data_IF_438512218196
#
_entry.id   IF_438512218196
#
_cell.length_a   1.000
_cell.length_b   1.000
_cell.length_c   1.000
_cell.angle_alpha   90.00
_cell.angle_beta   90.00
_cell.angle_gamma   90.00
#
_symmetry.space_group_name_H-M   'P 1'
#
loop_
_entity.id
_entity.type
_entity.pdbx_description
1 polymer ?
#
# COMPACT_ATOMS: atom_id res chain seq x y z
N UNK A 1 -25.75 -12.89 -34.38
CA UNK A 1 -24.82 -12.16 -34.00
C UNK A 1 -24.87 -12.21 -32.46
N UNK A 2 -25.97 -11.65 -31.62
CA UNK A 2 -25.94 -11.36 -30.53
C UNK A 2 -25.90 -12.65 -29.72
N UNK A 3 -26.28 -13.35 -29.48
CA UNK A 3 -25.92 -14.69 -29.05
C UNK A 3 -24.67 -15.34 -29.14
N UNK A 4 -23.88 -15.04 -29.69
CA UNK A 4 -22.47 -15.69 -30.30
C UNK A 4 -21.19 -14.92 -29.05
N UNK A 5 -21.83 -13.37 -29.07
CA UNK A 5 -20.95 -12.73 -28.29
C UNK A 5 -21.44 -12.81 -26.52
N UNK A 6 -22.86 -13.11 -26.45
CA UNK A 6 -23.08 -13.28 -24.89
C UNK A 6 -22.40 -14.44 -24.51
N UNK A 7 -22.34 -15.95 -25.12
CA UNK A 7 -21.51 -16.97 -25.01
C UNK A 7 -19.78 -16.90 -24.93
N UNK A 8 -19.36 -16.40 -25.52
CA UNK A 8 -18.06 -15.78 -25.08
C UNK A 8 -17.51 -14.87 -24.12
N UNK A 9 -19.10 -13.84 -24.08
CA UNK A 9 -18.53 -13.32 -22.13
C UNK A 9 -18.73 -14.23 -21.37
N UNK A 10 -19.75 -15.08 -21.57
CA UNK A 10 -19.73 -16.26 -20.28
C UNK A 10 -18.81 -16.64 -20.10
N UNK A 11 -17.85 -18.08 -21.23
CA UNK A 11 -16.67 -18.27 -21.53
C UNK A 11 -15.70 -18.03 -21.04
N UNK A 12 -15.77 -16.64 -21.27
CA UNK A 12 -14.43 -15.81 -20.62
C UNK A 12 -14.48 -15.24 -19.24
N UNK A 13 -15.72 -15.24 -18.53
CA UNK A 13 -16.12 -15.17 -16.85
C UNK A 13 -16.01 -16.29 -16.20
N UNK A 14 -16.13 -17.40 -16.74
CA UNK A 14 -16.21 -18.85 -16.25
C UNK A 14 -14.47 -19.01 -16.14
N UNK A 15 -13.39 -19.00 -17.50
CA UNK A 15 -12.56 -19.23 -17.69
C UNK A 15 -11.93 -18.30 -16.62
N UNK A 16 -11.85 -17.06 -16.53
CA UNK A 16 -11.46 -15.84 -15.84
C UNK A 16 -11.25 -16.38 -14.30
N UNK A 17 -13.17 -16.90 -13.54
CA UNK A 17 -13.39 -17.56 -12.40
C UNK A 17 -13.12 -18.44 -11.58
N UNK A 18 -12.41 -19.74 -12.90
CA UNK A 18 -11.97 -20.84 -12.38
C UNK A 18 -9.28 -20.52 -12.42
N UNK A 19 -9.79 -19.77 -13.32
CA UNK A 19 -8.01 -18.95 -13.06
C UNK A 19 -7.79 -18.39 -11.34
N UNK A 20 -8.83 -17.44 -11.04
CA UNK A 20 -8.75 -17.04 -10.12
C UNK A 20 -9.09 -18.19 -8.43
N UNK A 21 -9.74 -19.08 -8.90
CA UNK A 21 -9.87 -20.07 -7.55
C UNK A 21 -8.74 -21.34 -7.55
N UNK A 22 -7.90 -21.10 -8.60
CA UNK A 22 -6.87 -22.50 -8.58
C UNK A 22 -5.86 -21.51 -8.39
N UNK A 23 -5.29 -19.86 -8.46
CA UNK A 23 -4.51 -19.42 -8.20
C UNK A 23 -4.60 -19.07 -6.65
N UNK A 24 -5.60 -19.21 -5.99
CA UNK A 24 -5.73 -19.06 -4.36
C UNK A 24 -5.79 -20.33 -3.67
N UNK A 25 -5.30 -21.58 -4.36
CA UNK A 25 -4.96 -22.82 -3.92
C UNK A 25 -3.58 -22.48 -3.12
N UNK A 26 -3.62 -22.60 -1.88
CA UNK A 26 -2.28 -22.94 -1.03
C UNK A 26 -1.42 -23.43 -1.08
N UNK A 27 -1.40 -24.61 -1.73
CA UNK A 27 -0.33 -24.96 -2.89
C UNK A 27 0.62 -24.45 -3.66
N UNK A 28 -0.50 -23.78 -4.48
CA UNK A 28 0.25 -23.35 -6.06
C UNK A 28 0.32 -22.03 -5.54
N UNK A 29 -0.60 -21.53 -4.89
CA UNK A 29 0.45 -19.80 -4.20
C UNK A 29 1.86 -19.84 -3.70
N UNK A 30 1.72 -20.91 -2.94
CA UNK A 30 2.70 -21.42 -2.12
C UNK A 30 4.56 -21.50 -3.19
N UNK A 31 4.02 -22.63 -4.41
CA UNK A 31 5.27 -22.54 -5.17
C UNK A 31 4.95 -21.18 -6.23
N UNK A 32 4.31 -21.00 -6.93
CA UNK A 32 4.32 -19.78 -7.35
C UNK A 32 5.13 -18.85 -6.88
N UNK A 33 4.73 -18.48 -5.52
CA UNK A 33 5.47 -17.53 -5.12
C UNK A 33 6.76 -17.66 -4.53
N UNK A 34 7.64 -18.88 -4.15
CA UNK A 34 8.54 -19.10 -4.17
C UNK A 34 9.62 -18.25 -5.28
N UNK A 35 9.00 -18.70 -6.45
CA UNK A 35 9.75 -18.16 -7.14
C UNK A 35 9.99 -16.28 -7.99
N UNK A 36 8.34 -15.81 -7.40
CA UNK A 36 8.58 -14.80 -7.53
C UNK A 36 9.06 -13.51 -6.94
N UNK A 37 8.74 -14.21 -5.02
CA UNK A 37 9.77 -13.04 -4.31
C UNK A 37 10.84 -12.71 -4.42
N UNK A 38 11.59 -13.48 -4.86
CA UNK A 38 13.13 -13.16 -4.95
C UNK A 38 13.01 -12.32 -6.07
N UNK A 39 12.47 -12.59 -7.26
CA UNK A 39 13.04 -11.65 -8.28
C UNK A 39 11.98 -10.59 -8.22
N UNK A 40 10.98 -10.41 -7.63
CA UNK A 40 10.82 -9.32 -6.88
C UNK A 40 11.47 -8.37 -6.25
N UNK A 41 11.54 -9.41 -5.30
CA UNK A 41 12.35 -8.36 -4.22
C UNK A 41 14.05 -7.73 -5.02
N UNK A 42 15.08 -8.38 -5.73
CA UNK A 42 15.68 -8.34 -6.18
C UNK A 42 15.42 -6.99 -7.30
N UNK A 43 14.66 -7.05 -8.44
CA UNK A 43 13.98 -5.79 -8.93
C UNK A 43 13.98 -4.71 -8.29
N UNK A 44 12.95 -4.66 -7.10
CA UNK A 44 12.48 -3.56 -6.40
C UNK A 44 13.88 -2.79 -5.11
N UNK A 45 14.61 -4.03 -4.48
CA UNK A 45 16.19 -3.13 -4.34
C UNK A 45 17.14 -2.77 -5.58
N UNK A 46 17.21 -3.16 -6.66
CA UNK A 46 17.87 -2.26 -7.83
C UNK A 46 17.57 -0.81 -8.38
N UNK A 47 16.10 -1.17 -8.64
CA UNK A 47 15.50 0.15 -9.09
C UNK A 47 15.62 0.75 -7.25
N UNK A 48 15.47 0.41 -6.37
CA UNK A 48 15.59 1.36 -5.32
C UNK A 48 17.29 2.05 -4.94
N UNK A 49 18.30 1.33 -5.30
CA UNK A 49 19.57 1.80 -5.55
C UNK A 49 20.10 2.33 -6.51
N UNK A 50 19.18 2.03 -7.86
CA UNK A 50 19.41 3.46 -8.49
C UNK A 50 18.42 4.25 -8.67
N UNK A 51 17.40 4.43 -8.50
CA UNK A 51 16.98 5.60 -7.95
C UNK A 51 17.40 6.64 -6.92
N UNK A 52 18.07 5.99 -5.53
CA UNK A 52 19.11 6.88 -5.07
C UNK A 52 20.28 7.13 -5.48
N UNK A 53 21.26 6.77 -6.01
CA UNK A 53 21.68 6.63 -6.78
C UNK A 53 21.72 7.75 -7.56
N UNK A 54 21.26 7.44 -8.42
CA UNK A 54 20.26 9.50 -9.93
C UNK A 54 20.25 10.37 -8.77
N UNK A 55 19.12 10.08 -7.95
CA UNK A 55 18.99 11.35 -7.10
C UNK A 55 19.61 11.86 -6.15
N UNK A 56 20.86 11.60 -5.25
CA UNK A 56 21.63 11.62 -4.77
C UNK A 56 23.05 12.64 -5.64
N UNK A 57 23.47 11.31 -6.80
CA UNK A 57 24.58 12.05 -6.91
C UNK A 57 24.59 12.36 -8.84
N UNK A 58 23.49 12.21 -9.76
CA UNK A 58 23.50 12.30 -10.75
C UNK A 58 22.26 13.57 -10.93
N UNK A 59 21.57 13.80 -10.14
CA UNK A 59 19.98 14.37 -10.45
C UNK A 59 20.57 15.95 -10.14
N UNK A 60 20.49 17.24 -10.90
CA UNK A 60 20.76 18.31 -10.58
C UNK A 60 20.03 19.08 -9.13
N UNK A 61 20.95 20.29 -8.88
CA UNK A 61 19.90 20.86 -7.23
C UNK A 61 19.35 21.58 -7.94
N UNK A 62 18.17 21.92 -6.82
CA UNK A 62 17.16 23.15 -7.27
C UNK A 62 17.81 24.27 -6.80
N UNK A 63 17.74 25.36 -7.54
CA UNK A 63 19.00 26.77 -7.48
C UNK A 63 18.00 27.36 -6.28
N UNK A 64 16.95 26.93 -5.72
CA UNK A 64 16.04 28.06 -5.24
C UNK A 64 16.73 26.98 -3.07
N UNK A 65 16.19 25.79 -3.92
CA UNK A 65 16.73 24.52 -2.26
C UNK A 65 17.52 23.93 -2.29
N UNK A 66 19.11 24.12 -2.96
CA UNK A 66 20.14 23.36 -3.37
C UNK A 66 19.67 21.53 -2.78
N UNK A 67 20.75 21.73 -2.11
CA UNK A 67 21.25 19.62 -2.18
C UNK A 67 19.84 19.26 -0.93
N UNK A 68 18.65 19.96 -0.36
CA UNK A 68 17.83 19.84 0.56
C UNK A 68 16.81 19.91 -0.52
N UNK A 69 16.62 19.72 -1.43
CA UNK A 69 15.80 19.31 -2.85
C UNK A 69 16.22 18.06 -2.66
N UNK A 70 16.74 17.03 -2.77
CA UNK A 70 17.17 15.74 -3.39
C UNK A 70 16.11 14.89 -2.52
N UNK A 71 16.15 14.97 -1.09
CA UNK A 71 14.70 14.22 -0.21
C UNK A 71 13.57 14.22 -1.48
N UNK A 72 13.08 15.02 -2.42
CA UNK A 72 11.63 14.31 -2.80
C UNK A 72 11.62 13.12 -3.86
N UNK A 73 13.09 12.59 -3.70
CA UNK A 73 13.00 11.65 -4.64
C UNK A 73 12.52 10.60 -3.61
N UNK A 74 12.80 10.54 -2.38
CA UNK A 74 11.85 9.12 -1.60
C UNK A 74 10.63 10.30 -0.92
N UNK A 75 10.15 11.90 -0.10
CA UNK A 75 9.09 11.87 0.15
C UNK A 75 8.28 11.68 -0.71
N UNK A 76 8.41 12.22 -2.24
CA UNK A 76 6.93 12.31 -3.17
C UNK A 76 6.82 10.86 -3.57
N UNK A 77 7.26 9.99 -3.63
CA UNK A 77 7.29 9.02 -3.45
C UNK A 77 6.22 7.76 -3.02
N UNK A 78 6.69 8.36 -1.48
CA UNK A 78 6.34 7.95 -0.21
C UNK A 78 4.84 8.51 -0.39
N UNK A 79 4.32 9.85 -0.31
CA UNK A 79 3.13 10.52 -0.29
C UNK A 79 2.00 10.14 -1.14
N UNK A 80 2.95 9.61 -2.55
CA UNK A 80 1.71 9.00 -3.51
C UNK A 80 1.36 7.15 -2.95
N UNK A 81 2.15 6.81 -2.48
CA UNK A 81 2.09 5.48 -1.86
C UNK A 81 0.88 5.43 -0.95
N UNK A 82 1.60 5.91 0.54
CA UNK A 82 0.44 6.27 1.24
C UNK A 82 -1.13 6.62 0.74
N UNK A 83 -0.72 7.68 0.09
CA UNK A 83 -2.50 7.58 -0.78
C UNK A 83 -3.26 6.83 -1.28
N UNK A 84 -2.50 6.16 -2.38
CA UNK A 84 -2.72 5.09 -2.98
C UNK A 84 -2.78 3.68 -2.13
N UNK A 85 -2.45 3.21 -1.45
CA UNK A 85 -2.50 2.20 -0.02
C UNK A 85 -3.89 2.35 0.56
N UNK A 86 -4.56 3.55 0.47
CA UNK A 86 -5.62 3.95 1.45
C UNK A 86 -6.44 3.48 0.95
N UNK A 87 -6.38 3.84 -0.92
CA UNK A 87 -7.27 3.53 -1.64
C UNK A 87 -7.35 1.86 -2.16
N UNK A 88 -6.63 1.14 -1.65
CA UNK A 88 -6.89 -0.53 -1.80
C UNK A 88 -6.98 -0.58 -0.66
N UNK A 89 -7.02 0.16 0.01
CA UNK A 89 -6.92 -0.35 1.64
C UNK A 89 -8.93 -0.36 1.60
N UNK A 90 -9.22 0.34 1.50
CA UNK A 90 -11.14 0.71 1.32
C UNK A 90 -11.10 -0.32 0.34
N UNK A 91 -10.84 -0.16 -1.09
CA UNK A 91 -11.68 -1.31 -1.67
C UNK A 91 -11.44 -3.00 -1.14
N UNK A 92 -10.50 -3.29 -0.53
CA UNK A 92 -10.52 -4.55 0.07
C UNK A 92 -11.54 -4.24 1.37
N UNK A 93 -11.68 -3.56 1.88
CA UNK A 93 -13.01 -3.36 2.70
C UNK A 93 -13.67 -3.75 2.37
N UNK A 94 -14.29 -2.95 1.31
CA UNK A 94 -15.32 -2.83 0.57
C UNK A 94 -16.36 -3.93 0.48
N UNK A 95 -14.55 -5.14 -0.63
CA UNK A 95 -14.72 -6.59 -1.33
C UNK A 95 -15.10 -7.38 0.52
N UNK A 96 -14.32 -7.20 1.10
CA UNK A 96 -14.73 -7.97 2.50
C UNK A 96 -16.26 -7.84 3.31
N UNK A 97 -16.46 -6.52 3.36
CA UNK A 97 -18.20 -6.59 3.29
C UNK A 97 -19.23 -7.37 2.70
N UNK A 98 -18.66 -6.74 1.18
CA UNK A 98 -19.86 -7.42 0.12
C UNK A 98 -19.66 -8.81 0.15
N UNK A 99 -18.51 -9.17 0.08
CA UNK A 99 -18.03 -10.69 -0.78
C UNK A 99 -17.61 -11.35 0.50
N UNK A 100 -17.48 -11.38 1.60
CA UNK A 100 -16.84 -11.87 2.87
C UNK A 100 -15.84 -13.00 2.52
N UNK A 101 -14.79 -12.55 2.06
CA UNK A 101 -13.45 -13.05 1.16
C UNK A 101 -12.62 -13.06 2.58
N UNK A 102 -11.67 -14.03 2.88
CA UNK A 102 -11.44 -14.10 4.16
C UNK A 102 -10.12 -13.51 3.58
N UNK A 103 -9.41 -13.84 2.12
CA UNK A 103 -8.45 -13.32 1.40
C UNK A 103 -7.98 -11.41 1.64
N UNK A 104 -9.71 -10.89 1.46
CA UNK A 104 -9.78 -9.78 1.45
C UNK A 104 -9.26 -9.08 3.22
N UNK A 105 -9.47 -9.80 4.31
CA UNK A 105 -9.16 -9.73 5.06
C UNK A 105 -7.71 -9.31 5.57
N UNK A 106 -7.06 -10.27 4.85
CA UNK A 106 -5.81 -10.76 5.18
C UNK A 106 -4.95 -9.70 4.09
N UNK A 107 -5.22 -9.20 3.41
CA UNK A 107 -5.02 -8.57 2.45
C UNK A 107 -5.15 -6.95 2.56
N UNK A 108 -6.56 -6.33 3.45
CA UNK A 108 -6.70 -5.08 4.11
C UNK A 108 -5.95 -5.03 5.35
N UNK A 109 -5.58 -6.06 6.49
CA UNK A 109 -4.16 -5.90 7.16
C UNK A 109 -2.89 -5.55 6.87
N UNK A 110 -2.67 -6.08 5.96
CA UNK A 110 -1.38 -5.80 5.32
C UNK A 110 -1.43 -4.57 4.81
N UNK A 111 -2.24 -3.63 4.34
CA UNK A 111 -2.32 -2.65 3.43
C UNK A 111 -2.40 -1.49 4.55
N UNK A 112 -2.97 -1.89 6.07
CA UNK A 112 -3.43 -0.75 7.16
C UNK A 112 -1.71 -0.61 7.51
N UNK A 113 -0.98 -1.83 7.76
CA UNK A 113 0.55 -1.76 8.26
C UNK A 113 1.19 -0.53 7.07
N UNK A 114 1.24 -1.64 5.82
CA UNK A 114 2.23 -0.90 4.97
C UNK A 114 1.71 1.01 4.68
N UNK A 115 0.49 1.49 4.90
CA UNK A 115 -0.12 2.52 4.94
C UNK A 115 0.62 3.32 6.22
N UNK A 116 0.64 2.71 7.25
CA UNK A 116 0.81 3.23 8.32
C UNK A 116 2.71 3.43 8.12
N UNK A 117 3.03 2.65 7.45
CA UNK A 117 4.79 3.06 7.23
C UNK A 117 4.96 4.24 6.43
N UNK A 118 4.37 4.18 5.22
CA UNK A 118 4.55 5.15 4.29
C UNK A 118 3.85 6.54 4.50
N UNK A 119 2.68 6.74 5.66
CA UNK A 119 2.21 8.03 5.85
C UNK A 119 3.69 8.59 6.68
N UNK A 120 3.96 7.63 7.90
CA UNK A 120 5.07 7.87 8.60
C UNK A 120 6.33 8.97 7.96
N UNK A 121 6.97 7.62 7.19
CA UNK A 121 8.06 8.16 6.06
C UNK A 121 7.56 9.52 5.35
N UNK A 122 6.78 9.89 4.99
CA UNK A 122 6.09 11.20 4.20
C UNK A 122 5.78 12.40 5.28
N UNK A 123 5.32 12.15 6.69
CA UNK A 123 5.43 12.85 7.72
C UNK A 123 7.06 13.17 7.88
N UNK A 124 7.79 12.42 8.36
CA UNK A 124 9.25 12.35 8.91
C UNK A 124 10.28 12.89 7.52
N UNK A 125 10.25 12.82 6.71
CA UNK A 125 10.67 13.41 5.22
C UNK A 125 9.91 14.97 4.59
N UNK A 126 8.75 14.99 5.05
CA UNK A 126 8.48 16.27 4.76
C UNK A 126 8.71 17.41 5.66
N UNK A 127 9.00 16.74 7.24
CA UNK A 127 9.31 17.96 8.56
C UNK A 127 10.79 18.56 8.01
N UNK A 128 11.93 17.23 8.00
CA UNK A 128 12.96 16.98 7.69
C UNK A 128 13.30 17.80 6.26
N UNK A 129 12.41 17.99 5.36
CA UNK A 129 12.30 18.83 4.03
C UNK A 129 11.87 20.57 4.66
N UNK A 130 10.77 20.68 5.42
CA UNK A 130 10.38 22.04 5.52
C UNK A 130 11.22 22.87 6.69
N UNK A 131 12.07 22.38 7.28
CA UNK A 131 13.21 23.05 7.65
C UNK A 131 13.85 23.94 7.22
N UNK A 132 14.74 23.40 6.16
CA UNK A 132 15.83 24.64 5.33
C UNK A 132 14.67 24.83 4.09
N UNK A 133 13.50 24.93 3.93
CA UNK A 133 12.40 25.39 2.70
C UNK A 133 11.95 26.78 4.19
N UNK A 134 11.07 25.97 4.80
CA UNK A 134 10.13 27.31 5.63
C UNK A 134 10.83 27.67 7.52
N UNK A 135 11.68 27.36 7.56
CA UNK A 135 12.53 27.13 9.12
C UNK A 135 11.91 26.88 9.91
N UNK A 136 11.24 26.14 9.96
CA UNK A 136 10.34 24.88 11.15
C UNK A 136 10.31 23.52 10.08
N UNK A 137 9.95 23.14 11.17
CA UNK A 137 9.97 21.28 10.46
C UNK A 137 8.25 20.97 10.84
N UNK A 138 7.68 22.08 11.17
CA UNK A 138 6.17 21.57 10.91
C UNK A 138 5.49 22.88 10.70
N UNK A 139 4.35 23.35 10.43
CA UNK A 139 3.56 24.18 10.13
C UNK A 139 2.40 23.77 9.66
N UNK A 140 1.11 24.06 10.47
CA UNK A 140 -0.54 23.67 10.32
C UNK A 140 -1.28 23.92 9.49
N UNK A 141 -0.52 23.55 8.12
CA UNK A 141 -1.22 23.81 6.57
C UNK A 141 -2.08 22.81 6.46
N UNK A 142 -3.42 22.90 5.77
CA UNK A 142 -4.05 22.34 5.40
C UNK A 142 -3.64 20.56 5.01
N UNK A 143 -2.69 20.75 4.00
CA UNK A 143 -2.18 19.61 3.80
C UNK A 143 -1.11 18.55 4.91
N UNK A 144 -0.27 19.32 5.13
CA UNK A 144 0.15 18.35 6.71
C UNK A 144 -1.10 17.94 7.34
N UNK A 145 -1.59 18.91 7.90
CA UNK A 145 -2.88 18.58 8.54
C UNK A 145 -3.03 17.09 8.42
N UNK A 146 -3.87 16.99 7.34
CA UNK A 146 -4.93 16.55 6.70
C UNK A 146 -3.77 15.18 6.34
N UNK A 147 -2.56 15.00 6.04
CA UNK A 147 -1.50 13.58 5.85
C UNK A 147 -1.95 13.27 7.68
N UNK A 148 -1.14 14.11 8.43
CA UNK A 148 -1.24 13.64 9.62
C UNK A 148 -2.24 13.08 10.24
N UNK A 149 -3.68 14.35 9.99
CA UNK A 149 -4.93 12.53 9.90
C UNK A 149 -5.12 11.70 9.50
N UNK A 150 -4.44 11.60 8.23
CA UNK A 150 -4.43 10.17 7.77
C UNK A 150 -3.18 9.36 8.51
N UNK A 151 -2.57 9.39 8.65
CA UNK A 151 -1.50 8.44 9.96
C UNK A 151 -2.37 8.21 11.16
N UNK A 152 -3.06 8.79 11.92
CA UNK A 152 -3.79 8.61 12.98
C UNK A 152 -5.31 7.59 12.17
N UNK A 153 -5.74 7.96 11.70
CA UNK A 153 -6.50 7.17 11.16
C UNK A 153 -6.21 5.82 10.85
N UNK A 154 -4.84 5.56 9.65
CA UNK A 154 -4.31 3.90 9.76
C UNK A 154 -4.10 4.03 10.94
N UNK A 155 -3.46 3.98 11.67
CA UNK A 155 -3.31 3.52 13.34
C UNK A 155 -4.53 3.13 13.69
N UNK A 156 -5.89 3.24 14.16
CA UNK A 156 -6.64 3.59 14.46
C UNK A 156 -7.38 2.11 13.58
N UNK A 157 -7.61 1.97 12.22
CA UNK A 157 -7.89 0.80 11.44
C UNK A 157 -7.03 -0.35 12.08
N UNK A 158 -5.76 -0.41 11.92
CA UNK A 158 -4.91 -0.87 12.10
C UNK A 158 -5.05 -2.30 13.55
N UNK A 159 -5.54 -0.89 14.59
CA UNK A 159 -5.84 -1.85 15.59
C UNK A 159 -7.33 -2.23 15.71
N UNK A 160 -8.12 -1.99 14.87
CA UNK A 160 -9.38 -2.78 15.03
C UNK A 160 -8.94 -4.16 14.34
N UNK A 161 -8.33 -3.83 13.16
CA UNK A 161 -7.55 -5.03 12.27
C UNK A 161 -6.90 -6.09 12.98
N UNK A 162 -6.41 -5.68 14.03
CA UNK A 162 -5.39 -6.76 14.94
C UNK A 162 -6.02 -7.63 15.79
N UNK A 163 -8.05 -7.44 15.97
CA UNK A 163 -8.55 -8.59 16.59
C UNK A 163 -8.89 -9.16 15.46
N UNK A 164 -9.22 -10.69 16.59
CA UNK A 164 -9.91 -11.73 15.98
C UNK A 164 -11.45 -11.90 16.04
N UNK A 165 -12.08 -10.88 16.72
CA UNK A 165 -13.17 -10.56 16.77
C UNK A 165 -13.86 -10.11 15.15
N UNK A 166 -14.33 -10.82 14.46
CA UNK A 166 -15.04 -10.41 13.24
C UNK A 166 -15.87 -8.92 13.20
N UNK A 167 -16.86 -9.05 14.21
CA UNK A 167 -17.65 -7.89 14.50
C UNK A 167 -16.39 -6.58 14.70
N UNK A 168 -15.58 -6.74 15.51
CA UNK A 168 -14.69 -5.31 15.87
C UNK A 168 -13.96 -5.23 14.17
N UNK A 169 -14.11 -6.34 13.95
CA UNK A 169 -13.30 -5.96 12.06
C UNK A 169 -14.16 -5.43 10.68
N UNK A 170 -15.03 -5.84 11.04
CA UNK A 170 -16.11 -5.04 10.87
C UNK A 170 -16.29 -3.17 10.61
N UNK A 171 -16.53 -2.97 12.03
CA UNK A 171 -16.26 -1.89 12.25
C UNK A 171 -15.18 -1.06 11.80
N UNK A 172 -14.09 -1.51 11.59
CA UNK A 172 -12.98 -0.96 11.35
C UNK A 172 -13.06 -1.26 9.96
N UNK A 173 -13.38 -2.17 8.66
CA UNK A 173 -13.67 -2.34 7.41
C UNK A 173 -14.88 -0.52 7.10
N UNK A 174 -15.68 -0.54 8.25
CA UNK A 174 -16.69 1.01 7.85
C UNK A 174 -16.07 2.21 8.13
N UNK A 175 -15.10 1.89 9.17
CA UNK A 175 -14.13 3.21 9.17
C UNK A 175 -13.37 3.36 8.58
N UNK A 176 -12.78 2.89 7.53
CA UNK A 176 -12.17 2.72 6.71
C UNK A 176 -12.67 3.67 5.35
N UNK A 177 -13.72 2.77 5.33
CA UNK A 177 -14.85 3.75 3.83
C UNK A 177 -15.15 5.23 4.48
N UNK A 178 -15.83 5.11 5.83
CA UNK A 178 -16.23 6.73 5.86
C UNK A 178 -14.75 7.72 5.94
N UNK A 179 -13.98 7.22 6.10
CA UNK A 179 -12.70 8.01 6.26
C UNK A 179 -12.00 8.31 4.97
N UNK A 180 -12.28 7.85 3.76
CA UNK A 180 -12.43 7.63 2.39
C UNK A 180 -12.08 8.95 2.04
N UNK A 181 -13.24 9.94 2.64
CA UNK A 181 -13.05 11.26 2.21
C UNK A 181 -11.90 11.98 2.55
N UNK A 182 -10.93 11.42 3.73
CA UNK A 182 -9.33 12.15 3.78
C UNK A 182 -9.24 12.34 2.58
N UNK A 183 -8.70 11.55 1.43
CA UNK A 183 -8.17 11.35 0.23
C UNK A 183 -8.70 12.35 -0.68
N UNK A 184 -9.52 13.16 -1.17
CA UNK A 184 -9.82 14.23 -1.77
C UNK A 184 -9.35 15.65 -0.86
N UNK A 185 -9.99 15.24 0.65
CA UNK A 185 -9.31 16.39 1.37
C UNK A 185 -8.13 16.45 0.41
N UNK A 186 -6.78 15.79 1.05
CA UNK A 186 -5.12 15.88 0.61
C UNK A 186 -4.93 16.31 -0.53
N UNK A 187 -5.66 15.73 -1.74
CA UNK A 187 -5.49 15.97 -2.73
C UNK A 187 -5.53 17.53 -3.28
N UNK A 188 -6.86 17.97 -3.31
CA UNK A 188 -7.18 19.22 -2.95
C UNK A 188 -6.85 20.50 -2.00
N UNK A 189 -6.21 20.18 -0.84
CA UNK A 189 -6.00 20.99 0.06
C UNK A 189 -5.40 21.92 -0.20
N UNK A 190 -4.34 22.23 -1.09
CA UNK A 190 -3.64 23.25 -2.23
C UNK A 190 -4.53 24.03 -2.81
N UNK A 191 -5.52 23.70 -3.19
CA UNK A 191 -6.53 24.70 -4.27
C UNK A 191 -7.56 25.10 -3.42
N UNK A 192 -7.86 24.57 -2.48
CA UNK A 192 -9.16 24.85 -1.77
C UNK A 192 -8.28 25.92 -0.52
N UNK A 193 -7.68 25.54 -0.09
CA UNK A 193 -7.14 26.64 1.02
C UNK A 193 -5.30 27.51 0.76
N UNK A 194 -5.31 28.53 1.29
CA UNK A 194 -3.62 29.48 0.88
C UNK A 194 -3.13 28.62 1.97
N UNK A 195 -2.27 28.19 0.91
CA UNK A 195 -0.78 26.90 2.16
C UNK A 195 0.62 27.11 1.59
N UNK A 196 1.39 27.12 2.18
CA UNK A 196 2.55 27.42 1.91
C UNK A 196 3.19 26.15 1.41
N UNK A 197 2.53 25.14 1.21
CA UNK A 197 2.66 23.78 0.25
C UNK A 197 2.93 24.41 -1.28
N UNK A 198 4.04 24.02 -1.61
CA UNK A 198 3.69 24.07 -3.07
C UNK A 198 2.82 22.74 -4.05
N UNK A 199 2.04 23.71 -4.89
CA UNK A 199 1.53 22.72 -5.79
C UNK A 199 2.08 21.12 -6.13
N UNK A 200 1.28 20.16 -6.99
CA UNK A 200 1.82 18.77 -7.28
C UNK A 200 2.54 19.48 -8.80
N UNK A 201 3.88 19.58 -8.90
CA UNK A 201 4.53 19.92 -10.34
C UNK A 201 4.39 18.84 -11.05
N UNK A 202 4.03 17.52 -11.05
CA UNK A 202 4.03 16.37 -11.78
C UNK A 202 2.83 15.86 -12.61
N UNK A 203 2.04 16.61 -11.94
CA UNK A 203 0.76 16.69 -12.23
C UNK A 203 -0.32 17.60 -12.68
N UNK A 204 0.42 18.67 -13.24
CA UNK A 204 0.25 19.81 -13.84
C UNK A 204 1.06 19.19 -15.29
N UNK A 205 0.50 18.94 -16.09
CA UNK A 205 0.47 18.36 -17.67
C UNK A 205 0.62 20.10 -18.23
N UNK A 206 1.32 21.26 -17.53
CA UNK A 206 1.67 21.91 -18.52
C UNK A 206 3.16 22.38 -18.71
N UNK A 207 4.11 21.42 -17.93
CA UNK A 207 5.38 22.00 -18.45
C UNK A 207 6.67 20.75 -18.55
N UNK A 208 7.57 20.70 -19.33
CA UNK A 208 7.93 19.35 -19.44
C UNK A 208 8.87 18.98 -18.36
N UNK A 209 8.87 18.60 -17.53
CA UNK A 209 9.31 17.86 -15.96
C UNK A 209 10.27 17.14 -16.40
N UNK A 210 11.56 17.89 -16.29
CA UNK A 210 13.56 17.34 -16.66
C UNK A 210 13.27 16.15 -16.49
N UNK A 211 14.23 15.34 -17.41
CA UNK A 211 14.26 14.03 -17.18
C UNK A 211 15.19 13.42 -16.12
N UNK A 212 16.11 14.50 -15.36
CA UNK A 212 16.73 14.47 -14.40
C UNK A 212 15.53 14.16 -12.95
N UNK A 213 14.60 14.41 -13.10
CA UNK A 213 14.09 14.44 -11.97
C UNK A 213 12.72 13.28 -12.09
N UNK A 214 12.32 13.03 -12.90
CA UNK A 214 11.15 11.93 -13.67
C UNK A 214 12.06 10.76 -13.74
N UNK A 215 13.15 10.34 -13.91
CA UNK A 215 13.37 9.61 -14.06
C UNK A 215 13.80 8.55 -12.60
N UNK A 216 14.79 9.09 -11.71
CA UNK A 216 14.46 8.99 -10.15
C UNK A 216 13.37 8.84 -9.72
N UNK A 217 12.77 9.85 -9.49
CA UNK A 217 11.45 9.73 -9.01
C UNK A 217 10.48 8.21 -9.37
N UNK A 218 10.42 8.09 -10.48
CA UNK A 218 9.58 7.09 -11.33
C UNK A 218 10.62 6.02 -10.85
N UNK A 219 11.73 5.33 -10.95
CA UNK A 219 12.36 4.65 -10.23
C UNK A 219 12.03 4.10 -8.91
N UNK A 220 12.06 5.37 -8.18
CA UNK A 220 11.41 5.03 -6.36
C UNK A 220 10.08 4.33 -6.16
N UNK A 221 9.26 5.02 -7.29
CA UNK A 221 8.01 4.98 -6.87
C UNK A 221 7.50 3.58 -7.22
N UNK A 222 8.10 2.85 -8.91
CA UNK A 222 7.98 1.48 -9.01
C UNK A 222 9.21 0.68 -7.59
N UNK A 223 9.97 0.87 -7.23
CA UNK A 223 10.64 -0.29 -6.87
C UNK A 223 9.83 -0.07 -5.38
N UNK A 224 9.14 1.42 -5.25
CA UNK A 224 8.11 0.94 -3.68
C UNK A 224 6.70 -0.11 -4.21
N UNK A 225 6.40 0.36 -5.25
CA UNK A 225 5.19 -0.57 -5.76
C UNK A 225 5.72 -1.99 -5.64
N UNK A 226 6.78 -2.25 -6.32
CA UNK A 226 6.93 -4.20 -6.18
C UNK A 226 7.47 -4.63 -4.72
N UNK A 227 8.06 -3.63 -4.15
CA UNK A 227 8.20 -3.71 -2.29
C UNK A 227 6.51 -3.80 -2.01
N UNK A 228 5.69 -3.50 -2.03
CA UNK A 228 4.67 -3.59 -1.63
C UNK A 228 4.26 -4.83 -1.74
N UNK A 229 4.09 -4.77 -3.09
CA UNK A 229 3.49 -6.32 -3.57
C UNK A 229 4.47 -7.85 -2.88
N UNK A 230 5.47 -7.44 -2.74
CA UNK A 230 6.42 -8.41 -2.06
C UNK A 230 5.99 -8.58 -0.59
N UNK A 231 5.88 -7.67 0.19
CA UNK A 231 5.29 -8.04 1.74
C UNK A 231 3.99 -8.34 1.49
N UNK A 232 3.07 -7.98 0.69
CA UNK A 232 1.40 -8.47 0.83
C UNK A 232 1.60 -9.79 0.44
N UNK A 233 2.28 -10.35 -0.72
CA UNK A 233 2.81 -12.08 -0.90
C UNK A 233 3.39 -12.86 0.64
N UNK A 234 4.25 -12.15 1.14
CA UNK A 234 4.88 -12.41 2.39
C UNK A 234 4.10 -12.69 3.46
N UNK A 235 3.02 -11.49 3.47
CA UNK A 235 1.57 -11.80 4.59
C UNK A 235 0.76 -12.38 4.29
N UNK A 236 0.33 -12.80 3.02
CA UNK A 236 -0.47 -13.98 2.43
C UNK A 236 0.08 -15.53 2.92
N UNK A 237 1.34 -15.55 2.90
CA UNK A 237 2.37 -16.84 2.63
C UNK A 237 2.38 -17.53 3.92
N UNK A 238 2.68 -16.03 5.27
CA UNK A 238 2.53 -16.10 6.79
C UNK A 238 1.34 -16.53 7.30
N UNK A 239 0.09 -15.99 6.57
CA UNK A 239 -1.29 -16.13 6.90
C UNK A 239 -1.42 -17.31 6.56
N UNK A 240 -1.51 -18.55 5.55
CA UNK A 240 -1.39 -19.63 5.22
C UNK A 240 -1.02 -20.90 5.94
N UNK A 241 0.19 -20.01 6.17
CA UNK A 241 1.53 -21.60 7.08
C UNK A 241 0.95 -21.53 8.66
N UNK A 242 0.49 -20.16 9.21
CA UNK A 242 -0.63 -19.95 10.28
C UNK A 242 -1.05 -20.81 10.57
N UNK A 243 -2.44 -20.54 9.31
CA UNK A 243 -3.63 -21.82 9.71
C UNK A 243 -3.56 -23.19 9.64
N UNK A 244 -2.23 -23.34 8.79
CA UNK A 244 -1.60 -24.65 8.44
C UNK A 244 -1.19 -25.67 9.72
N UNK A 245 -0.75 -24.68 11.02
CA UNK A 245 -0.16 -25.10 11.78
C UNK A 245 -0.87 -25.08 13.05
N UNK A 246 -2.29 -24.19 12.81
CA UNK A 246 -3.37 -24.17 14.02
C UNK A 246 -4.22 -25.77 13.52
N UNK A 247 -4.65 -25.68 12.22
CA UNK A 247 -4.69 -27.61 12.17
C UNK A 247 -4.43 -28.38 12.24
N UNK A 248 -3.06 -28.26 12.03
CA UNK A 248 -2.18 -29.53 12.58
C UNK A 248 -2.22 -29.92 14.05
N UNK A 249 -1.96 -28.68 14.67
CA UNK A 249 -2.27 -28.69 16.51
C UNK A 249 -3.77 -28.96 16.78
N UNK A 250 -4.51 -28.73 16.12
CA UNK A 250 -5.85 -29.41 16.50
C UNK A 250 -6.25 -30.78 16.22
N UNK A 251 -5.72 -31.19 15.30
CA UNK A 251 -5.88 -32.63 15.02
C UNK A 251 -5.12 -33.78 15.72
N UNK A 252 -3.65 -32.95 16.46
CA UNK A 252 -2.79 -33.73 17.72
C UNK A 252 -3.18 -33.63 18.54
N UNK A 253 -4.34 -32.44 19.12
CA UNK A 253 -4.67 -32.55 20.39
C UNK A 253 -5.78 -33.33 20.42
N UNK A 254 -6.79 -33.59 19.61
CA UNK A 254 -7.79 -34.56 19.15
C UNK A 254 -7.26 -35.97 19.68
N UNK A 255 -6.58 -36.32 18.76
CA UNK A 255 -5.54 -37.59 18.61
C UNK A 255 -5.11 -37.96 19.89
N UNK A 256 -4.75 -37.53 20.55
CA UNK A 256 -4.10 -37.45 22.29
C UNK A 256 -5.40 -37.72 23.60
N UNK A 257 -6.34 -36.83 22.81
CA UNK A 257 -7.64 -37.04 24.19
C UNK A 257 -8.35 -38.41 23.83
N UNK A 258 -8.43 -38.85 22.20
CA UNK A 258 -9.01 -40.61 22.02
C UNK A 258 -8.23 -41.20 22.87
N UNK A 259 -6.83 -41.07 22.67
CA UNK A 259 -5.59 -42.36 23.26
C UNK A 259 -5.52 -42.20 25.03
N UNK A 260 -6.22 -40.88 25.79
CA UNK A 260 -6.36 -40.98 26.83
C UNK A 260 -7.44 -41.47 27.34
N UNK A 261 -8.44 -41.99 26.72
CA UNK A 261 -9.76 -42.64 27.19
C UNK A 261 -9.80 -43.73 26.90
N UNK A 262 -9.17 -44.62 26.61
CA UNK A 262 -8.63 -46.26 26.93
C UNK A 262 -7.76 -46.05 27.55
#
# INVERSE_FOLDING_TARGET
MECSVKMNHLKKKEFLFDSYITLIQPSRLMSTTNIILPILLFISITLLTASLYLGIFIADTDVQQGESYRIIYIHVPSAWICLFIYILLTISSIIYLVVKNPIAFFISKSFAKIGIIFTFTTLFTGSLWGYPVWGTFWVWDARLTSVLVLFFIYLIIWSFFLNQDEKIYKIGCILTIIFFAIIPIIKYSVDWWTTLHQGSSITQFKNTIHISILLPTSFMYLSFLLFIIYIILCDLRKEILIKKVNILKTLQNKDISMNTKI
#
